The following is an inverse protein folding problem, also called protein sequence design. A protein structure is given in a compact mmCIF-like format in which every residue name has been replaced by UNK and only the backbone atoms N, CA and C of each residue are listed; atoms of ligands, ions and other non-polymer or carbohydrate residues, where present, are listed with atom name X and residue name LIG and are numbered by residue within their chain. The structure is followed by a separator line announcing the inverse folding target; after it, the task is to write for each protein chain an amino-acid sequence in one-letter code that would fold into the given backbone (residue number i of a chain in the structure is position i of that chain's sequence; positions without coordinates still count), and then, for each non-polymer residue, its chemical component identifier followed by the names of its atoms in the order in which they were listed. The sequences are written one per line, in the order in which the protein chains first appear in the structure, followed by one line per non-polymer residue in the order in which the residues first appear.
data_IF_205903118929
#
_entry.id   IF_205903118929
#
_cell.length_a   1.000
_cell.length_b   1.000
_cell.length_c   1.000
_cell.angle_alpha   90.00
_cell.angle_beta   90.00
_cell.angle_gamma   90.00
#
_symmetry.space_group_name_H-M   'P 1'
#
loop_
_entity.id
_entity.type
_entity.pdbx_description
1 polymer ?
#
# COMPACT_ATOMS: atom_id res chain seq x y z
N UNK A 1 -28.98 -9.36 -9.25
CA UNK A 1 -27.41 -8.87 -9.30
C UNK A 1 -27.53 -9.35 -10.22
N UNK A 2 -26.95 -8.48 -11.82
CA UNK A 2 -26.66 -8.70 -13.20
C UNK A 2 -24.68 -9.96 -12.91
N UNK A 3 -24.96 -10.93 -13.82
CA UNK A 3 -23.65 -11.31 -12.79
C UNK A 3 -22.74 -10.68 -13.77
N UNK A 4 -23.10 -10.36 -15.14
CA UNK A 4 -22.10 -9.53 -15.64
C UNK A 4 -21.12 -8.54 -15.13
N UNK A 5 -22.02 -7.46 -14.52
CA UNK A 5 -21.61 -6.69 -13.79
C UNK A 5 -20.51 -7.19 -12.42
N UNK A 6 -21.19 -8.09 -11.67
CA UNK A 6 -20.14 -8.85 -10.57
C UNK A 6 -18.74 -9.09 -11.30
N UNK A 7 -19.02 -9.98 -11.90
CA UNK A 7 -17.52 -10.54 -12.72
C UNK A 7 -16.54 -9.36 -13.07
N UNK A 8 -17.31 -8.28 -14.25
CA UNK A 8 -16.01 -7.31 -13.95
C UNK A 8 -15.33 -6.13 -12.77
N UNK A 9 -16.60 -6.22 -12.06
CA UNK A 9 -16.14 -5.64 -10.93
C UNK A 9 -15.40 -6.27 -10.22
N UNK A 10 -15.29 -7.54 -9.86
CA UNK A 10 -14.01 -8.77 -9.60
C UNK A 10 -12.60 -8.39 -10.53
N UNK A 11 -12.32 -8.58 -11.40
CA UNK A 11 -11.50 -8.31 -12.44
C UNK A 11 -10.96 -7.28 -12.19
N UNK A 12 -11.66 -5.89 -12.45
CA UNK A 12 -11.26 -4.48 -11.67
C UNK A 12 -10.48 -4.87 -10.35
N UNK A 13 -11.17 -5.10 -9.93
CA UNK A 13 -10.41 -5.31 -8.48
C UNK A 13 -9.46 -5.71 -7.98
N UNK A 14 -9.39 -7.06 -9.18
CA UNK A 14 -7.48 -8.22 -9.55
C UNK A 14 -6.54 -6.71 -10.68
N UNK A 15 -7.55 -6.37 -10.93
CA UNK A 15 -6.46 -5.54 -11.86
C UNK A 15 -5.68 -3.90 -11.39
N UNK A 16 -6.66 -3.80 -9.99
CA UNK A 16 -6.74 -2.36 -9.40
C UNK A 16 -4.89 -2.94 -8.40
N UNK A 17 -4.92 -4.39 -7.75
CA UNK A 17 -3.80 -4.84 -7.29
C UNK A 17 -2.55 -4.60 -7.72
N UNK A 18 -2.62 -5.09 -9.18
CA UNK A 18 -1.02 -4.92 -9.88
C UNK A 18 -0.92 -3.20 -10.67
N UNK A 19 -1.65 -2.80 -11.45
CA UNK A 19 -1.98 -1.39 -12.02
C UNK A 19 -2.27 -0.09 -11.71
N UNK A 20 -2.61 -0.28 -10.55
CA UNK A 20 -2.81 0.87 -9.54
C UNK A 20 -1.95 1.67 -9.49
N UNK A 21 -1.46 3.16 -9.65
CA UNK A 21 -0.43 3.46 -9.18
C UNK A 21 -0.14 3.67 -7.50
N UNK A 22 1.49 3.70 -7.41
CA UNK A 22 1.29 3.72 -6.14
C UNK A 22 1.30 5.21 -5.84
N UNK A 23 0.60 5.53 -4.63
CA UNK A 23 0.84 6.58 -4.31
C UNK A 23 1.44 6.99 -2.98
N UNK A 24 3.24 8.19 -3.38
CA UNK A 24 3.85 8.78 -2.69
C UNK A 24 4.00 10.24 -2.33
N UNK A 25 4.66 10.54 -1.30
CA UNK A 25 4.61 12.05 -1.29
C UNK A 25 5.30 12.50 -2.79
N UNK A 26 4.44 13.95 -2.86
CA UNK A 26 4.72 14.68 -4.03
C UNK A 26 6.46 15.43 -3.92
N UNK A 27 7.53 14.77 -4.56
CA UNK A 27 8.54 15.43 -4.15
C UNK A 27 9.97 15.03 -5.12
N UNK A 28 9.55 14.11 -5.67
CA UNK A 28 10.87 13.39 -7.24
C UNK A 28 11.08 12.24 -6.14
N UNK A 29 10.59 11.31 -5.03
CA UNK A 29 10.99 10.66 -4.37
C UNK A 29 10.98 9.11 -4.76
N UNK A 30 9.97 8.87 -5.44
CA UNK A 30 8.90 7.90 -6.13
C UNK A 30 9.60 6.60 -6.47
N UNK A 31 10.64 7.40 -7.17
CA UNK A 31 11.52 6.26 -8.24
C UNK A 31 12.64 5.57 -7.24
N UNK A 32 12.99 6.30 -6.38
CA UNK A 32 14.04 5.88 -5.21
C UNK A 32 13.36 4.59 -4.12
N UNK A 33 11.81 4.37 -4.01
CA UNK A 33 11.53 3.26 -3.54
C UNK A 33 11.85 1.90 -3.52
N UNK A 34 12.50 1.39 -2.32
CA UNK A 34 12.66 -0.20 -2.72
C UNK A 34 11.77 -0.87 -2.86
N UNK A 35 12.57 -1.87 -4.04
CA UNK A 35 11.98 -2.90 -5.08
C UNK A 35 11.27 -3.90 -4.00
N UNK A 36 11.42 -4.38 -2.73
CA UNK A 36 10.73 -4.99 -1.97
C UNK A 36 9.74 -4.18 -1.65
N UNK A 37 9.46 -2.94 -1.27
CA UNK A 37 8.47 -2.25 -0.69
C UNK A 37 7.14 -2.25 -1.75
N UNK A 38 7.40 -2.35 -3.22
CA UNK A 38 6.58 -2.13 -4.71
C UNK A 38 6.34 -3.67 -4.31
N UNK A 39 6.87 -4.79 -3.98
CA UNK A 39 6.42 -6.53 -3.62
C UNK A 39 5.47 -6.18 -2.89
N UNK A 40 5.59 -5.56 -1.36
CA UNK A 40 5.02 -5.54 -0.47
C UNK A 40 3.67 -5.41 -0.46
N UNK A 41 3.59 -3.93 -1.58
CA UNK A 41 2.22 -3.30 -1.29
C UNK A 41 1.28 -4.33 -2.36
N UNK A 42 1.86 -4.57 -3.15
CA UNK A 42 1.22 -6.00 -4.51
C UNK A 42 0.31 -6.93 -3.50
N UNK A 43 1.43 -7.54 -2.11
CA UNK A 43 1.21 -8.59 -1.41
C UNK A 43 -0.22 -7.93 -0.69
N UNK A 44 -0.05 -6.58 0.14
CA UNK A 44 -0.80 -6.46 0.96
C UNK A 44 -2.09 -6.30 0.04
N UNK A 45 -2.11 -5.64 -0.91
CA UNK A 45 -3.11 -5.07 -1.61
C UNK A 45 -4.02 -6.27 -1.93
N UNK A 46 -3.39 -7.67 -2.55
CA UNK A 46 -4.52 -8.83 -2.55
C UNK A 46 -4.79 -9.08 -1.49
N UNK A 47 -4.10 -9.44 -0.28
CA UNK A 47 -4.50 -9.60 0.97
C UNK A 47 -5.67 -8.79 1.52
N UNK A 48 -6.13 -7.46 0.93
CA UNK A 48 -6.86 -6.45 1.23
C UNK A 48 -8.08 -6.94 0.71
N UNK A 49 -8.09 -7.26 -1.14
CA UNK A 49 -9.03 -7.26 -1.74
C UNK A 49 -9.42 -8.88 -1.07
N UNK A 50 -8.66 -10.34 -0.97
CA UNK A 50 -9.20 -11.45 -0.50
C UNK A 50 -10.35 -10.75 1.24
N UNK A 51 -9.74 -10.09 1.85
CA UNK A 51 -10.87 -9.48 2.87
C UNK A 51 -12.11 -8.99 2.81
N UNK A 52 -12.02 -8.30 1.83
CA UNK A 52 -13.21 -7.35 1.16
C UNK A 52 -13.92 -8.38 0.11
N UNK A 53 -13.87 -9.99 0.01
CA UNK A 53 -14.20 -10.97 -0.28
C UNK A 53 -14.37 -11.27 0.56
N UNK A 54 -14.38 -10.85 1.74
CA UNK A 54 -15.22 -11.51 3.45
C UNK A 54 -16.02 -10.81 3.57
N UNK A 55 -16.62 -10.02 3.34
CA UNK A 55 -17.17 -8.25 4.17
C UNK A 55 -16.47 -7.74 4.84
N UNK A 56 -15.03 -7.78 5.19
CA UNK A 56 -14.27 -6.67 5.59
C UNK A 56 -14.19 -5.63 5.38
N UNK A 57 -14.11 -4.46 5.81
CA UNK A 57 -14.01 -3.19 4.97
C UNK A 57 -12.26 -2.52 4.44
N UNK A 58 -12.69 -2.01 3.60
CA UNK A 58 -11.69 -1.77 2.87
C UNK A 58 -11.00 -0.67 3.20
N UNK A 59 -9.54 -0.59 3.50
CA UNK A 59 -8.33 0.06 4.42
C UNK A 59 -7.30 0.35 3.44
N UNK A 60 -6.33 0.83 3.92
CA UNK A 60 -4.78 1.76 2.81
C UNK A 60 -4.27 -0.06 3.30
N UNK A 61 -3.12 -0.10 3.20
CA UNK A 61 -1.89 -1.13 3.47
C UNK A 61 -0.95 -0.33 4.50
N UNK A 62 -0.45 -1.21 5.09
CA UNK A 62 0.90 -0.56 5.97
C UNK A 62 1.95 -0.56 4.68
N UNK A 63 2.27 -1.62 3.71
CA UNK A 63 2.88 -1.54 3.19
C UNK A 63 2.60 0.11 2.26
N UNK A 64 1.55 0.55 1.85
CA UNK A 64 1.76 1.95 1.43
C UNK A 64 1.79 2.66 2.16
N UNK A 65 1.29 2.84 3.16
CA UNK A 65 1.69 3.86 4.58
C UNK A 65 3.21 4.37 4.33
N UNK A 66 3.82 3.04 4.50
CA UNK A 66 5.02 3.22 4.22
C UNK A 66 6.23 3.41 3.32
N UNK A 67 5.94 3.28 2.63
CA UNK A 67 5.74 4.00 1.21
C UNK A 67 5.86 5.48 1.14
N UNK A 68 4.61 5.71 1.17
CA UNK A 68 4.34 6.85 1.80
C UNK A 68 5.51 8.05 2.56
N UNK A 69 5.55 7.26 3.46
CA UNK A 69 5.95 8.33 4.80
C UNK A 69 7.49 7.97 4.77
N UNK A 70 8.00 7.15 3.48
CA UNK A 70 9.26 7.02 3.17
C UNK A 70 9.68 8.54 2.20
N UNK A 71 9.24 8.75 1.86
CA UNK A 71 9.06 9.74 0.22
C UNK A 71 8.88 11.20 0.87
N UNK A 72 7.94 10.81 2.27
CA UNK A 72 7.66 12.14 2.54
C UNK A 72 8.78 12.49 3.84
N UNK A 73 9.76 11.45 4.43
CA UNK A 73 10.80 11.80 4.91
C UNK A 73 12.07 12.68 4.50
N UNK A 74 11.96 11.77 3.59
CA UNK A 74 13.03 12.40 2.22
C UNK A 74 12.50 13.93 2.04
N UNK A 75 11.39 14.47 2.00
CA UNK A 75 10.93 15.66 1.18
C UNK A 75 10.73 16.75 2.31
N UNK A 76 10.90 16.48 3.29
CA UNK A 76 10.97 17.57 4.15
C UNK A 76 11.06 16.65 5.96
N UNK A 77 11.88 17.32 6.85
CA UNK A 77 12.01 16.59 8.49
C UNK A 77 10.81 15.95 8.99
N UNK A 78 10.24 15.21 9.65
CA UNK A 78 9.14 14.75 9.94
C UNK A 78 9.66 14.96 11.78
N UNK A 79 8.26 15.29 12.28
CA UNK A 79 8.14 16.17 13.78
C UNK A 79 8.15 14.20 14.62
N UNK A 80 8.27 14.41 15.83
CA UNK A 80 8.78 13.39 16.31
C UNK A 80 7.87 12.20 16.56
N UNK A 81 6.34 12.34 16.75
CA UNK A 81 4.98 11.75 16.45
C UNK A 81 5.14 10.97 14.89
N UNK A 82 4.94 11.80 13.56
CA UNK A 82 5.66 11.09 12.59
C UNK A 82 6.72 10.34 12.16
N UNK A 83 7.42 10.37 13.37
CA UNK A 83 8.97 9.83 12.72
C UNK A 83 8.57 8.04 13.49
N UNK A 84 8.17 8.55 14.73
CA UNK A 84 7.57 6.92 15.34
C UNK A 84 6.92 6.69 14.87
N UNK A 85 5.56 7.26 13.71
CA UNK A 85 4.66 6.17 13.12
C UNK A 85 5.81 5.37 12.12
N UNK A 86 6.57 6.15 11.27
CA UNK A 86 7.38 5.88 10.35
C UNK A 86 8.26 4.24 10.33
N UNK A 87 8.80 4.64 11.80
CA UNK A 87 9.71 3.56 12.06
C UNK A 87 8.43 2.27 12.72
N UNK A 88 7.72 2.51 13.53
CA UNK A 88 6.62 1.40 13.57
C UNK A 88 6.13 0.31 12.32
N UNK A 89 5.85 1.46 11.39
CA UNK A 89 5.11 0.39 10.43
C UNK A 89 6.14 0.08 9.12
N UNK A 90 7.39 1.14 9.02
CA UNK A 90 8.65 0.16 8.12
C UNK A 90 9.14 -1.23 9.28
N UNK A 91 9.18 -1.14 10.66
CA UNK A 91 9.75 -2.35 11.23
C UNK A 91 8.58 -3.65 11.22
N UNK A 92 7.15 -3.28 11.04
CA UNK A 92 6.30 -3.82 10.98
C UNK A 92 6.27 -4.47 9.70
N UNK A 93 6.40 -4.23 8.65
CA UNK A 93 6.25 -3.98 7.07
C UNK A 93 7.35 -5.53 6.86
N UNK A 94 8.51 -4.35 7.24
CA UNK A 94 9.56 -5.49 7.35
C UNK A 94 9.57 -6.96 7.73
N UNK A 95 8.88 -6.82 8.90
CA UNK A 95 8.92 -7.84 9.39
C UNK A 95 8.02 -9.20 8.76
N UNK A 96 6.96 -8.83 8.11
CA UNK A 96 6.46 -9.34 7.00
C UNK A 96 6.80 -9.78 5.40
N UNK A 97 8.12 -9.52 5.58
CA UNK A 97 8.97 -9.94 4.33
C UNK A 97 10.17 -10.47 4.33
N UNK A 98 10.12 -11.26 5.95
CA UNK A 98 11.18 -12.30 6.69
C UNK A 98 10.44 -13.63 6.47
#
# INVERSE_FOLDING_TARGET
MNRDKTVEKGISEIVGVFCDPIIVMPGGWGDTLPEWIKTAITLERLMMNMKVLKGEEMTGTDAEACAYLYTASLTAPMDHDWSQIYLYIATKVYENQR
#
